data_IF_788292448055
#
_entry.id   IF_788292448055
#
_cell.length_a   1.000
_cell.length_b   1.000
_cell.length_c   1.000
_cell.angle_alpha   90.00
_cell.angle_beta   90.00
_cell.angle_gamma   90.00
#
_symmetry.space_group_name_H-M   'P 1'
#
loop_
_entity.id
_entity.type
_entity.pdbx_description
1 polymer ?
#
# COMPACT_ATOMS: atom_id res chain seq x y z
N UNK A 1 27.28 -57.48 -4.85
CA UNK A 1 27.71 -57.63 -5.36
C UNK A 1 27.07 -56.76 -6.62
N UNK A 2 26.25 -57.03 -7.44
CA UNK A 2 26.12 -56.58 -8.91
C UNK A 2 26.09 -55.09 -8.56
N UNK A 3 26.24 -54.05 -7.66
CA UNK A 3 25.73 -53.24 -7.34
C UNK A 3 27.49 -52.13 -7.48
N UNK A 4 28.20 -53.16 -7.09
CA UNK A 4 29.50 -52.62 -6.99
C UNK A 4 30.34 -52.58 -8.45
N UNK A 5 30.08 -53.71 -9.28
CA UNK A 5 30.21 -53.89 -10.83
C UNK A 5 29.21 -52.56 -11.66
N UNK A 6 28.20 -52.26 -11.18
CA UNK A 6 27.78 -51.34 -12.10
C UNK A 6 28.59 -49.72 -11.71
N UNK A 7 28.42 -49.49 -10.58
CA UNK A 7 28.83 -48.75 -9.84
C UNK A 7 30.67 -48.00 -10.72
N UNK A 8 31.31 -49.66 -10.92
CA UNK A 8 32.87 -49.08 -11.39
C UNK A 8 32.52 -49.42 -12.92
N UNK A 9 31.66 -49.99 -13.44
CA UNK A 9 31.99 -49.36 -15.19
C UNK A 9 30.77 -48.58 -15.27
N UNK A 10 30.38 -47.62 -14.79
CA UNK A 10 29.53 -46.57 -15.12
C UNK A 10 30.75 -45.36 -14.44
N UNK A 11 31.19 -45.64 -13.89
CA UNK A 11 32.16 -44.70 -13.83
C UNK A 11 33.93 -44.72 -14.24
N UNK A 12 33.74 -45.76 -15.26
CA UNK A 12 34.26 -46.16 -16.28
C UNK A 12 34.60 -45.39 -17.01
N UNK A 13 33.08 -45.61 -17.76
CA UNK A 13 32.19 -44.99 -18.56
C UNK A 13 32.40 -43.57 -18.54
N UNK A 14 32.19 -42.99 -17.41
CA UNK A 14 32.32 -42.01 -17.25
C UNK A 14 33.56 -41.27 -17.61
N UNK A 15 34.49 -41.65 -17.64
CA UNK A 15 35.51 -41.42 -17.95
C UNK A 15 36.35 -41.39 -19.15
N UNK A 16 35.06 -42.04 -19.89
CA UNK A 16 35.43 -42.18 -21.67
C UNK A 16 34.46 -41.18 -22.28
N UNK A 17 34.29 -40.01 -21.69
CA UNK A 17 34.08 -38.36 -22.09
C UNK A 17 32.56 -38.70 -22.94
N UNK A 18 31.69 -39.63 -23.37
CA UNK A 18 30.49 -39.63 -23.97
C UNK A 18 29.41 -39.68 -23.02
N UNK A 19 29.86 -39.87 -22.05
CA UNK A 19 28.63 -39.89 -20.84
C UNK A 19 28.76 -38.26 -19.95
N UNK A 20 29.70 -38.00 -20.13
CA UNK A 20 30.11 -36.76 -19.06
C UNK A 20 29.18 -35.47 -20.24
N UNK A 21 29.27 -35.87 -21.89
CA UNK A 21 28.59 -34.89 -22.69
C UNK A 21 26.75 -34.91 -22.47
N UNK A 22 26.37 -36.12 -21.96
CA UNK A 22 25.28 -36.52 -21.84
C UNK A 22 24.78 -36.13 -20.46
N UNK A 23 25.30 -35.82 -19.38
CA UNK A 23 25.49 -35.61 -17.52
C UNK A 23 25.52 -34.23 -18.25
N UNK A 24 26.57 -33.42 -18.90
CA UNK A 24 26.61 -31.95 -18.94
C UNK A 24 25.42 -31.10 -19.55
N UNK A 25 24.64 -31.90 -20.59
CA UNK A 25 23.83 -31.64 -21.48
C UNK A 25 22.61 -31.81 -20.15
N UNK A 26 22.65 -32.65 -20.03
CA UNK A 26 21.15 -32.91 -18.96
C UNK A 26 21.06 -32.38 -17.86
N UNK A 27 22.51 -31.49 -16.72
CA UNK A 27 22.48 -30.84 -15.72
C UNK A 27 22.84 -29.17 -16.28
N UNK A 28 22.40 -28.88 -17.71
CA UNK A 28 22.45 -27.80 -17.95
C UNK A 28 21.15 -27.44 -17.94
N UNK A 29 20.20 -28.30 -18.74
CA UNK A 29 18.53 -28.15 -19.22
C UNK A 29 18.07 -27.85 -17.96
N UNK A 30 18.26 -28.52 -16.80
CA UNK A 30 17.79 -28.95 -15.37
C UNK A 30 18.20 -27.36 -14.80
N UNK A 31 19.78 -27.06 -14.80
CA UNK A 31 19.62 -25.80 -14.41
C UNK A 31 19.19 -24.39 -15.07
N UNK A 32 19.10 -24.72 -16.53
CA UNK A 32 18.45 -23.68 -16.88
C UNK A 32 16.95 -23.63 -16.76
N UNK A 33 16.48 -24.51 -16.85
CA UNK A 33 14.71 -24.78 -16.43
C UNK A 33 14.63 -23.86 -14.76
N UNK A 34 15.54 -24.59 -14.08
CA UNK A 34 15.76 -24.58 -12.54
C UNK A 34 15.81 -22.69 -12.44
N UNK A 35 16.59 -22.50 -12.48
CA UNK A 35 17.01 -20.57 -13.36
C UNK A 35 16.49 -20.50 -13.12
N UNK A 36 15.17 -19.95 -14.70
CA UNK A 36 14.53 -19.77 -15.06
C UNK A 36 12.71 -19.16 -14.14
N UNK A 37 12.60 -21.00 -13.22
CA UNK A 37 11.58 -20.72 -12.33
C UNK A 37 12.02 -19.82 -10.95
N UNK A 38 13.13 -19.86 -10.42
CA UNK A 38 13.75 -19.31 -9.75
C UNK A 38 13.67 -17.44 -9.81
N UNK A 39 13.82 -17.23 -11.09
CA UNK A 39 13.70 -15.59 -11.61
C UNK A 39 12.49 -15.40 -11.38
N UNK A 40 11.39 -16.23 -12.32
CA UNK A 40 9.85 -15.77 -12.10
C UNK A 40 9.24 -15.68 -10.42
N UNK A 41 9.60 -16.40 -9.77
CA UNK A 41 9.45 -16.55 -8.15
C UNK A 41 9.72 -15.38 -7.98
N UNK A 42 11.02 -14.99 -8.16
CA UNK A 42 11.62 -13.59 -7.43
C UNK A 42 10.71 -12.26 -8.33
N UNK A 43 10.39 -12.61 -9.33
CA UNK A 43 9.74 -11.09 -9.90
C UNK A 43 8.30 -11.08 -9.39
N UNK A 44 7.90 -12.56 -8.98
CA UNK A 44 6.08 -12.40 -8.54
C UNK A 44 6.52 -11.86 -7.00
N UNK A 45 7.56 -12.63 -6.47
CA UNK A 45 7.33 -11.62 -4.95
C UNK A 45 7.89 -10.31 -4.72
N UNK A 46 8.60 -9.91 -5.79
CA UNK A 46 8.95 -8.54 -5.66
C UNK A 46 7.65 -7.61 -6.30
N UNK A 47 6.81 -8.28 -7.11
CA UNK A 47 5.09 -7.25 -7.29
C UNK A 47 4.56 -7.56 -6.38
N UNK A 48 4.48 -8.81 -5.75
CA UNK A 48 3.20 -9.45 -4.47
C UNK A 48 3.81 -8.52 -3.17
N UNK A 49 4.88 -8.07 -3.11
CA UNK A 49 5.44 -7.52 -1.90
C UNK A 49 5.49 -6.39 -1.74
N UNK A 50 5.67 -5.75 -3.28
CA UNK A 50 5.62 -4.24 -3.46
C UNK A 50 4.46 -3.76 -3.57
N UNK A 51 3.35 -4.53 -3.94
CA UNK A 51 1.79 -4.29 -4.10
C UNK A 51 1.13 -4.65 -2.88
N UNK A 52 1.30 -5.15 -1.41
CA UNK A 52 0.63 -5.01 -0.43
C UNK A 52 1.57 -3.63 0.38
N UNK A 53 2.56 -3.38 -0.09
CA UNK A 53 2.94 -1.41 0.32
C UNK A 53 2.33 -0.62 -0.66
N UNK A 54 1.57 -0.74 -1.86
CA UNK A 54 1.28 0.31 -2.75
C UNK A 54 -0.96 0.28 -2.37
N UNK A 55 -1.18 -0.70 -1.51
CA UNK A 55 -2.24 -0.55 -1.33
C UNK A 55 -2.44 0.16 0.42
N UNK A 56 -1.43 -0.32 1.16
CA UNK A 56 -1.26 -0.02 2.86
C UNK A 56 -1.29 -0.75 3.66
N UNK A 57 -1.58 -2.25 3.18
CA UNK A 57 -2.35 -3.04 3.82
C UNK A 57 -1.95 -4.59 3.12
N UNK A 58 -2.25 -5.52 3.75
CA UNK A 58 -2.28 -6.96 3.03
C UNK A 58 -3.61 -7.31 2.74
N UNK A 59 -4.36 -6.99 3.25
CA UNK A 59 -5.95 -7.23 2.52
C UNK A 59 -6.99 -5.54 2.82
N UNK A 60 -7.79 -5.25 1.79
CA UNK A 60 -8.54 -4.16 2.24
C UNK A 60 -9.86 -4.90 2.10
N UNK A 61 -10.82 -4.49 2.61
CA UNK A 61 -12.18 -4.26 2.63
C UNK A 61 -12.74 -3.33 2.79
N UNK A 62 -13.75 -2.70 1.19
CA UNK A 62 -14.02 -1.85 0.85
C UNK A 62 -15.50 -2.62 1.04
N UNK A 63 -16.25 -1.38 1.64
CA UNK A 63 -18.07 -1.49 2.32
C UNK A 63 -18.22 0.04 1.91
N UNK A 64 -19.50 0.36 1.25
CA UNK A 64 -20.48 1.45 1.48
C UNK A 64 -21.06 1.61 2.51
N UNK A 65 -21.10 0.85 3.64
CA UNK A 65 -21.93 0.88 4.94
C UNK A 65 -20.74 -0.09 6.37
N UNK A 66 -21.03 0.79 7.14
CA UNK A 66 -20.25 -0.09 8.38
C UNK A 66 -20.03 -1.75 8.03
N UNK A 67 -18.80 -1.87 8.33
CA UNK A 67 -18.72 -3.78 8.55
C UNK A 67 -19.71 -4.13 9.90
N UNK A 68 -20.05 -5.45 9.38
CA UNK A 68 -20.55 -5.99 10.71
C UNK A 68 -19.25 -6.10 11.58
N UNK A 69 -19.67 -6.03 12.92
CA UNK A 69 -18.70 -6.14 14.28
C UNK A 69 -18.12 -7.86 14.34
N UNK A 70 -18.94 -8.89 13.58
CA UNK A 70 -18.94 -9.80 13.77
C UNK A 70 -16.75 -10.06 13.39
N UNK A 71 -17.05 -9.51 12.03
CA UNK A 71 -15.66 -9.17 10.91
C UNK A 71 -14.67 -9.06 11.78
N UNK A 72 -15.06 -7.77 12.40
CA UNK A 72 -13.89 -7.29 12.80
C UNK A 72 -13.24 -8.25 13.80
N UNK A 73 -14.83 -8.81 15.21
CA UNK A 73 -14.15 -10.08 16.03
C UNK A 73 -13.05 -10.68 15.88
N UNK A 74 -13.53 -11.43 14.74
CA UNK A 74 -12.87 -12.63 14.01
C UNK A 74 -11.45 -12.29 13.41
N UNK A 75 -11.37 -10.76 12.76
CA UNK A 75 -9.81 -10.66 12.68
C UNK A 75 -8.94 -10.82 13.73
N UNK A 76 -9.11 -9.68 14.82
CA UNK A 76 -9.11 -9.58 16.44
C UNK A 76 -8.72 -11.19 16.69
N UNK A 77 -9.16 -12.36 16.55
CA UNK A 77 -9.17 -13.72 17.52
C UNK A 77 -8.10 -14.32 16.25
N UNK A 78 -7.99 -13.48 14.90
CA UNK A 78 -6.79 -14.43 14.44
C UNK A 78 -5.90 -13.81 14.50
N UNK A 79 -5.63 -12.66 15.43
CA UNK A 79 -4.09 -11.82 15.98
C UNK A 79 -3.76 -10.68 14.51
N UNK A 80 -4.51 -10.59 13.74
CA UNK A 80 -4.36 -9.80 12.61
C UNK A 80 -4.50 -8.00 13.27
N UNK A 81 -3.73 -6.95 12.37
CA UNK A 81 -3.66 -5.86 12.76
C UNK A 81 -4.94 -5.25 11.34
N UNK A 82 -5.51 -4.22 12.35
CA UNK A 82 -6.79 -3.91 11.65
C UNK A 82 -6.25 -2.08 12.19
N UNK A 83 -6.93 -1.15 10.68
CA UNK A 83 -7.01 -0.22 10.70
C UNK A 83 -8.80 0.57 10.00
N UNK A 84 -8.78 1.23 10.55
CA UNK A 84 -10.24 1.79 9.60
C UNK A 84 -10.00 3.18 9.23
N UNK A 85 -10.52 3.15 7.70
CA UNK A 85 -10.68 4.16 7.02
C UNK A 85 -10.98 4.76 6.42
N UNK A 86 -11.48 5.76 6.29
CA UNK A 86 -12.76 6.63 5.34
C UNK A 86 -12.69 7.42 4.01
N UNK A 87 -13.10 7.39 3.32
CA UNK A 87 -12.69 8.08 2.14
C UNK A 87 -14.36 8.80 1.44
N UNK A 88 -13.76 10.27 1.18
CA UNK A 88 -15.52 10.70 0.94
C UNK A 88 -14.81 11.94 0.16
N UNK A 89 -15.69 12.78 -1.08
CA UNK A 89 -15.23 13.71 -1.87
C UNK A 89 -16.01 15.33 -0.84
N UNK A 90 -15.42 16.15 -0.75
CA UNK A 90 -16.11 17.58 -0.09
C UNK A 90 -14.99 18.67 -0.61
N UNK A 91 -15.89 19.67 -0.77
CA UNK A 91 -15.81 20.94 -1.03
C UNK A 91 -14.19 21.49 0.35
N UNK A 92 -13.74 22.11 0.38
CA UNK A 92 -12.56 22.86 0.90
C UNK A 92 -12.70 24.36 0.44
N UNK A 93 -12.34 24.93 1.71
CA UNK A 93 -12.26 26.47 1.55
C UNK A 93 -11.23 27.12 2.16
N UNK A 94 -10.81 28.11 1.70
CA UNK A 94 -9.51 28.80 2.19
C UNK A 94 -10.00 30.33 1.73
N UNK A 95 -10.82 30.98 2.48
CA UNK A 95 -10.91 32.19 2.60
C UNK A 95 -12.10 32.39 1.02
N UNK A 96 -11.42 33.27 0.14
CA UNK A 96 -12.53 33.10 -1.25
C UNK A 96 -12.37 32.22 -2.44
N UNK A 97 -11.14 30.91 -2.04
CA UNK A 97 -10.90 29.97 -3.13
C UNK A 97 -11.69 28.82 -2.22
N UNK A 98 -12.17 28.09 -3.55
CA UNK A 98 -12.58 26.64 -3.11
C UNK A 98 -11.99 25.41 -3.76
N UNK A 99 -12.05 24.30 -3.89
CA UNK A 99 -12.11 23.51 -4.32
C UNK A 99 -12.16 21.95 -4.07
N UNK A 100 -12.24 21.34 -4.49
CA UNK A 100 -12.98 19.93 -4.16
C UNK A 100 -11.78 18.85 -4.38
N UNK A 101 -11.81 18.04 -2.88
CA UNK A 101 -10.88 17.43 -2.57
C UNK A 101 -11.45 15.95 -2.64
N UNK A 102 -10.42 14.80 -2.14
CA UNK A 102 -11.07 13.69 -1.10
C UNK A 102 -10.30 13.66 -0.26
N UNK A 103 -11.22 14.11 0.98
CA UNK A 103 -11.03 13.53 2.03
C UNK A 103 -10.76 11.97 2.30
N UNK A 104 -9.86 11.69 3.32
CA UNK A 104 -9.10 10.33 3.48
C UNK A 104 -8.92 10.54 4.79
N UNK A 105 -9.94 9.63 5.86
CA UNK A 105 -9.88 10.07 6.98
C UNK A 105 -9.46 9.14 7.77
N UNK A 106 -8.37 8.76 8.56
CA UNK A 106 -8.06 7.49 9.13
C UNK A 106 -7.85 7.37 10.21
N UNK A 107 -7.98 6.13 10.88
CA UNK A 107 -7.58 5.89 12.31
C UNK A 107 -6.10 5.89 12.57
N UNK A 108 -5.79 6.07 14.08
CA UNK A 108 -4.31 5.79 14.26
C UNK A 108 -3.68 4.01 13.58
N UNK A 109 -2.97 3.93 13.37
CA UNK A 109 -2.23 2.66 13.34
C UNK A 109 -1.98 2.83 11.16
N UNK A 110 -2.64 3.48 10.81
CA UNK A 110 -2.33 3.99 9.48
C UNK A 110 -1.04 4.81 9.30
N UNK A 111 -0.66 4.33 7.97
CA UNK A 111 -0.72 2.65 6.97
C UNK A 111 0.02 1.66 7.50
N UNK A 112 -0.53 0.54 7.78
CA UNK A 112 -0.16 -1.16 8.44
C UNK A 112 1.18 -1.09 7.22
N UNK A 113 1.37 -0.96 6.10
CA UNK A 113 2.29 -1.52 5.24
C UNK A 113 2.59 0.01 3.96
N UNK A 114 4.10 0.17 3.55
CA UNK A 114 4.29 1.43 3.20
C UNK A 114 4.86 2.60 4.50
N UNK A 115 4.67 3.58 3.58
CA UNK A 115 4.86 4.81 4.35
C UNK A 115 4.28 6.31 3.38
N UNK A 116 3.97 7.20 4.52
CA UNK A 116 3.43 8.52 3.69
C UNK A 116 4.75 9.22 3.10
N UNK A 117 4.98 9.10 2.23
CA UNK A 117 6.04 10.51 1.60
C UNK A 117 5.77 11.79 2.07
N UNK A 118 6.26 12.60 2.82
CA UNK A 118 6.33 14.18 2.98
C UNK A 118 7.38 15.15 2.31
N UNK A 119 6.64 15.56 1.85
CA UNK A 119 8.25 17.11 1.39
C UNK A 119 8.85 17.23 2.39
N UNK A 120 8.20 17.62 4.05
CA UNK A 120 9.41 17.71 4.53
C UNK A 120 9.11 16.54 6.15
N UNK A 121 10.63 16.32 6.08
CA UNK A 121 10.42 15.01 7.40
C UNK A 121 10.00 15.58 8.70
N UNK A 122 9.12 14.70 8.95
CA UNK A 122 8.69 14.80 10.76
C UNK A 122 8.71 13.47 11.42
N UNK A 123 8.68 13.36 12.48
CA UNK A 123 8.62 12.58 13.54
C UNK A 123 7.09 12.00 13.76
N UNK A 124 6.33 12.42 13.15
CA UNK A 124 4.89 12.63 13.14
C UNK A 124 4.47 11.61 12.23
N UNK A 125 3.74 10.50 12.48
CA UNK A 125 3.71 9.13 11.36
C UNK A 125 2.17 9.73 10.54
N UNK A 126 1.33 10.89 11.26
CA UNK A 126 -0.18 10.93 11.36
C UNK A 126 -0.39 12.35 11.96
N UNK A 127 -1.52 13.44 11.19
CA UNK A 127 -1.54 14.55 11.93
C UNK A 127 -2.39 14.27 12.77
N UNK A 128 -1.87 15.72 13.73
CA UNK A 128 -2.55 15.25 15.18
C UNK A 128 -3.75 15.90 15.05
N UNK A 129 -4.64 16.10 16.23
CA UNK A 129 -6.14 16.73 16.36
C UNK A 129 -6.24 17.84 15.87
N UNK A 130 -7.21 17.87 14.95
CA UNK A 130 -7.32 19.46 14.26
C UNK A 130 -6.23 20.32 13.51
N UNK A 131 -5.55 18.84 12.80
CA UNK A 131 -4.87 19.50 11.83
C UNK A 131 -5.16 18.46 10.55
N UNK A 132 -4.71 18.57 9.32
CA UNK A 132 -4.94 18.19 8.30
C UNK A 132 -2.98 18.16 7.24
N UNK A 133 -2.72 16.92 6.76
CA UNK A 133 -2.04 16.83 6.31
C UNK A 133 -2.31 16.79 4.34
N UNK A 134 -1.82 17.49 3.25
CA UNK A 134 -2.75 17.59 2.40
C UNK A 134 -1.59 17.31 1.06
N UNK A 135 -1.98 17.40 -0.44
CA UNK A 135 -1.22 16.63 -1.24
C UNK A 135 -1.10 18.54 -1.33
N UNK A 136 0.45 18.15 -2.52
CA UNK A 136 1.09 19.70 -3.01
C UNK A 136 0.70 20.71 -3.93
N UNK A 137 -0.13 20.14 -4.36
CA UNK A 137 -1.00 20.22 -5.47
C UNK A 137 -1.88 21.65 -4.94
N UNK A 138 -2.96 21.25 -3.61
CA UNK A 138 -4.00 21.71 -3.36
C UNK A 138 -3.59 22.62 -2.40
N UNK A 139 -2.12 23.38 -2.15
CA UNK A 139 -1.89 24.23 -1.76
C UNK A 139 -1.58 25.61 -3.15
N UNK A 140 -1.04 24.78 -4.17
CA UNK A 140 -1.04 26.00 -5.03
C UNK A 140 -2.70 26.10 -5.38
N UNK A 141 -3.70 25.57 -5.11
CA UNK A 141 -4.94 25.70 -5.45
C UNK A 141 -5.22 26.83 -5.02
N UNK A 142 -5.23 26.51 -3.65
CA UNK A 142 -5.87 27.73 -2.46
C UNK A 142 -5.15 28.18 -2.38
N UNK A 143 -4.00 28.60 -2.47
CA UNK A 143 -2.72 29.58 -3.36
C UNK A 143 -1.87 29.86 -1.62
N UNK A 144 -1.79 28.66 -1.06
CA UNK A 144 -0.50 28.30 -0.40
C UNK A 144 -1.32 29.33 1.22
N UNK A 145 -2.79 28.61 2.17
CA UNK A 145 -3.36 29.06 3.14
C UNK A 145 -2.98 28.40 4.35
N UNK A 146 -2.87 28.60 5.48
CA UNK A 146 -2.03 28.38 6.72
C UNK A 146 -3.19 27.32 7.30
N UNK A 147 -4.53 28.01 7.33
CA UNK A 147 -6.00 26.78 7.57
C UNK A 147 -6.74 26.36 6.27
N UNK A 148 -7.35 25.77 6.50
CA UNK A 148 -8.92 25.17 5.72
C UNK A 148 -9.61 24.83 5.99
N UNK A 149 -11.65 25.26 6.05
CA UNK A 149 -12.36 25.22 6.46
C UNK A 149 -12.62 24.03 5.12
N UNK A 150 -13.44 23.07 6.42
CA UNK A 150 -13.97 21.56 5.69
C UNK A 150 -15.36 20.97 6.50
N UNK A 151 -16.50 21.54 5.54
CA UNK A 151 -17.29 21.23 6.00
C UNK A 151 -17.89 22.67 7.21
N UNK A 152 -17.84 22.11 8.85
CA UNK A 152 -18.62 23.34 9.66
C UNK A 152 -17.37 23.59 10.39
N UNK A 153 -15.76 23.70 9.91
CA UNK A 153 -14.69 23.18 11.02
C UNK A 153 -13.21 23.88 10.05
N UNK A 154 -12.88 24.29 10.58
CA UNK A 154 -11.20 24.96 10.54
C UNK A 154 -10.02 23.97 10.70
N UNK A 155 -9.33 23.82 10.09
CA UNK A 155 -8.20 22.62 10.23
C UNK A 155 -6.81 23.51 10.02
N UNK A 156 -5.77 23.34 10.38
CA UNK A 156 -4.45 23.72 10.18
C UNK A 156 -3.53 22.57 9.48
N UNK A 157 -3.48 23.60 8.27
CA UNK A 157 -2.94 23.03 6.96
C UNK A 157 -1.07 22.32 7.42
N UNK A 158 -0.54 21.26 7.98
CA UNK A 158 0.29 21.34 9.19
C UNK A 158 1.81 20.61 8.03
N UNK A 159 1.30 19.54 6.86
CA UNK A 159 2.57 18.59 6.22
C UNK A 159 1.89 18.52 4.98
N UNK A 160 3.02 18.67 3.95
CA UNK A 160 2.79 18.69 2.56
C UNK A 160 3.15 17.17 2.65
N UNK A 161 1.89 16.41 1.55
CA UNK A 161 1.86 15.17 0.81
C UNK A 161 2.99 14.52 -0.21
N UNK A 162 4.08 14.34 -0.34
CA UNK A 162 4.20 14.02 -1.68
C UNK A 162 4.16 12.98 -2.43
N UNK A 163 3.57 11.97 -1.38
CA UNK A 163 3.00 10.79 -2.42
C UNK A 163 2.79 9.57 -0.92
N UNK A 164 1.78 8.98 -1.06
CA UNK A 164 0.59 8.36 -0.30
C UNK A 164 0.33 6.91 -0.82
N UNK A 165 0.74 6.02 -0.02
CA UNK A 165 1.43 4.71 -0.35
C UNK A 165 0.09 4.05 -1.15
N UNK A 166 -0.92 4.04 -0.99
CA UNK A 166 -2.33 3.99 -1.47
C UNK A 166 -3.18 4.69 -2.02
N UNK A 167 -2.43 5.72 -2.48
CA UNK A 167 -2.82 6.47 -3.80
C UNK A 167 -2.81 5.51 -5.08
N UNK A 168 -3.79 5.09 -5.15
CA UNK A 168 -3.85 4.55 -6.86
C UNK A 168 -3.07 5.27 -7.82
N UNK A 169 -2.60 4.65 -8.85
CA UNK A 169 -1.83 5.46 -10.09
C UNK A 169 -3.15 6.25 -10.48
N UNK A 170 -3.85 7.23 -10.51
CA UNK A 170 -4.73 7.73 -10.69
C UNK A 170 -4.33 8.46 -11.38
N UNK A 171 -4.00 9.21 -13.26
CA UNK A 171 -3.67 10.04 -13.79
C UNK A 171 -5.07 11.01 -13.99
N UNK A 172 -6.06 10.82 -13.47
CA UNK A 172 -7.63 11.04 -13.87
C UNK A 172 -8.13 10.95 -12.57
N UNK A 173 -7.28 11.31 -11.57
CA UNK A 173 -7.64 11.62 -9.96
C UNK A 173 -8.20 12.86 -9.75
N UNK A 174 -9.18 13.87 -10.11
CA UNK A 174 -9.87 15.28 -10.52
C UNK A 174 -9.46 16.08 -9.14
N UNK A 175 -9.81 15.41 -7.92
CA UNK A 175 -9.88 15.71 -6.48
C UNK A 175 -8.30 15.69 -5.92
N UNK A 176 -7.34 16.82 -5.34
CA UNK A 176 -6.33 16.20 -4.13
C UNK A 176 -6.85 15.91 -3.30
N UNK A 177 -5.83 15.01 -2.63
CA UNK A 177 -6.45 14.27 -1.23
C UNK A 177 -5.90 14.93 -0.34
N UNK A 178 -6.21 14.98 1.14
CA UNK A 178 -6.68 15.84 2.19
C UNK A 178 -6.62 14.56 3.21
N UNK A 179 -5.73 14.37 3.82
CA UNK A 179 -5.79 13.19 5.42
C UNK A 179 -6.02 14.10 6.39
N UNK A 180 -6.67 13.05 7.30
CA UNK A 180 -6.98 13.84 8.70
C UNK A 180 -7.09 12.80 9.40
N UNK A 181 -7.33 12.50 10.82
CA UNK A 181 -7.78 11.52 11.74
C UNK A 181 -9.62 11.22 11.67
N UNK A 182 -9.51 10.64 11.79
CA UNK A 182 -11.04 9.76 11.73
C UNK A 182 -12.03 10.22 12.62
N UNK A 183 -11.14 10.34 13.93
CA UNK A 183 -11.89 11.81 15.09
C UNK A 183 -12.41 12.69 14.66
N UNK A 184 -11.62 13.32 13.82
CA UNK A 184 -11.45 14.52 13.22
C UNK A 184 -12.90 14.72 12.20
N UNK A 185 -13.72 13.74 11.81
CA UNK A 185 -14.77 13.92 10.88
C UNK A 185 -16.08 13.85 11.06
N UNK A 186 -16.64 13.28 11.84
CA UNK A 186 -17.34 13.56 13.15
C UNK A 186 -17.82 15.09 13.18
N UNK A 187 -16.66 16.10 13.88
CA UNK A 187 -16.61 17.82 14.04
C UNK A 187 -16.67 18.38 12.38
N UNK A 188 -17.04 17.86 11.06
CA UNK A 188 -16.91 18.45 10.17
C UNK A 188 -18.37 18.59 9.55
N UNK A 189 -19.32 17.68 10.54
CA UNK A 189 -20.51 17.45 10.37
C UNK A 189 -21.32 17.48 8.83
N UNK A 190 -19.96 16.33 8.05
CA UNK A 190 -20.47 16.31 6.37
C UNK A 190 -21.16 15.05 6.79
N UNK A 191 -20.69 13.75 7.59
CA UNK A 191 -21.20 12.52 7.45
C UNK A 191 -22.98 12.62 8.01
N UNK A 192 -24.04 12.78 7.17
CA UNK A 192 -24.89 12.49 7.63
C UNK A 192 -25.78 11.26 7.91
N UNK A 193 -26.96 10.45 8.25
CA UNK A 193 -27.14 9.50 8.01
C UNK A 193 -28.09 9.93 6.39
N UNK A 194 -27.44 9.08 5.16
CA UNK A 194 -27.73 9.12 3.88
C UNK A 194 -26.42 9.92 3.04
N UNK A 195 -25.17 9.99 3.41
CA UNK A 195 -24.15 10.77 2.89
C UNK A 195 -23.80 9.03 2.27
N UNK A 196 -22.99 9.26 0.83
CA UNK A 196 -22.49 8.06 0.23
C UNK A 196 -20.68 8.25 -0.04
#
# INVERSE_FOLDING_TARGET
MELTIAWRLFRRELLQGQLVLILLAITLAVLSVSGLARVSERLQAAISGEASKFIAADRIIDSPTKLDVSVLDQAKILGLQQVENMEFNSMVYAGDRFQLVTIKAVQDGYPLKGKIELTTPTADKLPHVNQVWFETRLAGLLGYPEEIEVGRKSFKMSQQISRLPDAGFNPFASAPVVLMRLEDVVKTGIIQPGSR
#
